data_IF_168371140623
#
_entry.id   IF_168371140623
#
_cell.length_a   1.000
_cell.length_b   1.000
_cell.length_c   1.000
_cell.angle_alpha   90.00
_cell.angle_beta   90.00
_cell.angle_gamma   90.00
#
_symmetry.space_group_name_H-M   'P 1'
#
loop_
_entity.id
_entity.type
_entity.pdbx_description
1 polymer ?
#
# COMPACT_ATOMS: atom_id res chain seq x y z
N UNK A 1 49.65 -22.43 33.98
CA UNK A 1 48.54 -22.57 33.56
C UNK A 1 48.81 -22.34 31.85
N UNK A 2 48.87 -23.24 30.92
CA UNK A 2 49.42 -23.29 29.82
C UNK A 2 48.02 -22.74 28.86
N UNK A 3 47.87 -21.39 28.33
CA UNK A 3 47.17 -20.80 27.31
C UNK A 3 47.56 -20.52 25.95
N UNK A 4 46.75 -21.70 25.15
CA UNK A 4 46.64 -21.43 23.76
C UNK A 4 46.72 -20.50 23.01
N UNK A 5 47.96 -19.53 22.21
CA UNK A 5 47.27 -18.73 20.67
C UNK A 5 47.05 -19.34 20.01
N UNK A 6 45.69 -19.27 19.52
CA UNK A 6 44.78 -19.62 18.30
C UNK A 6 45.06 -18.01 17.40
N UNK A 7 46.16 -18.21 16.43
CA UNK A 7 45.92 -17.40 14.74
C UNK A 7 44.63 -18.11 14.50
N UNK A 8 43.46 -17.34 14.51
CA UNK A 8 42.71 -17.35 13.81
C UNK A 8 42.71 -16.20 12.65
N UNK A 9 43.93 -16.87 11.65
CA UNK A 9 43.32 -16.56 10.19
C UNK A 9 42.31 -16.32 9.51
N UNK A 10 41.42 -15.41 10.03
CA UNK A 10 39.63 -15.99 9.00
C UNK A 10 40.49 -15.24 8.03
N UNK A 11 40.12 -16.16 6.89
CA UNK A 11 40.73 -15.71 5.68
C UNK A 11 38.84 -15.60 4.95
N UNK A 12 38.74 -13.97 4.86
CA UNK A 12 37.44 -13.46 4.56
C UNK A 12 37.31 -13.75 2.88
N UNK A 13 35.99 -13.96 2.40
CA UNK A 13 36.06 -14.22 0.95
C UNK A 13 36.13 -12.37 0.27
N UNK A 14 36.12 -12.32 -0.78
CA UNK A 14 36.81 -11.42 -1.42
C UNK A 14 35.78 -10.25 -1.51
N UNK A 15 34.54 -10.52 -1.29
CA UNK A 15 33.37 -9.94 -1.39
C UNK A 15 32.98 -8.80 -0.36
N UNK A 16 33.12 -9.36 0.93
CA UNK A 16 33.28 -8.93 2.39
C UNK A 16 34.68 -8.03 2.71
N UNK A 17 35.74 -7.59 1.85
CA UNK A 17 36.43 -6.91 1.79
C UNK A 17 35.96 -4.95 1.41
N UNK A 18 35.52 -4.91 0.59
CA UNK A 18 34.48 -3.83 0.75
C UNK A 18 33.78 -3.17 1.24
N UNK A 19 33.06 -4.06 1.80
CA UNK A 19 32.00 -3.95 2.98
C UNK A 19 32.38 -3.61 4.53
N UNK A 20 33.73 -4.42 4.61
CA UNK A 20 34.38 -4.10 5.93
C UNK A 20 35.30 -2.91 5.75
N UNK A 21 35.84 -2.28 4.52
CA UNK A 21 36.46 -1.27 4.23
C UNK A 21 36.01 0.07 4.74
N UNK A 22 34.06 0.30 3.75
CA UNK A 22 33.74 1.32 4.23
C UNK A 22 32.90 1.57 5.81
N UNK A 23 33.11 0.45 6.13
CA UNK A 23 32.58 0.15 7.94
C UNK A 23 33.80 0.61 8.49
N UNK A 24 34.59 0.08 8.06
CA UNK A 24 36.25 0.54 8.47
C UNK A 24 36.35 2.52 8.95
N UNK A 25 36.40 2.67 7.46
CA UNK A 25 36.58 4.01 7.08
C UNK A 25 34.94 5.32 7.55
N UNK A 26 34.13 4.94 8.08
CA UNK A 26 32.60 5.57 8.56
C UNK A 26 33.33 5.55 10.36
N UNK A 27 34.08 4.48 10.50
CA UNK A 27 34.66 4.21 12.19
C UNK A 27 36.31 5.54 12.42
N UNK A 28 37.06 5.46 10.89
CA UNK A 28 37.79 6.36 10.92
C UNK A 28 37.92 7.92 11.17
N UNK A 29 36.39 8.26 10.99
CA UNK A 29 36.12 9.60 10.40
C UNK A 29 35.45 10.32 12.09
N UNK A 30 35.45 9.85 12.56
CA UNK A 30 35.03 9.95 13.96
C UNK A 30 34.95 9.19 15.09
N UNK A 31 36.07 10.07 15.64
CA UNK A 31 36.57 11.04 16.77
C UNK A 31 38.32 11.31 16.99
N UNK A 32 37.99 12.60 15.86
CA UNK A 32 38.99 13.64 16.15
C UNK A 32 38.58 15.05 16.23
N UNK A 33 37.58 15.14 17.21
CA UNK A 33 37.21 16.27 17.54
C UNK A 33 37.22 16.06 19.41
N UNK A 34 37.88 15.59 19.77
CA UNK A 34 37.91 15.28 21.48
C UNK A 34 39.43 15.71 22.11
N UNK A 35 40.06 15.82 21.54
CA UNK A 35 41.71 16.59 21.78
C UNK A 35 42.49 17.72 21.03
N UNK A 36 41.53 18.97 21.01
CA UNK A 36 42.34 20.40 21.27
C UNK A 36 41.32 21.70 22.02
N UNK A 37 40.67 21.08 22.89
CA UNK A 37 40.52 22.02 24.11
C UNK A 37 41.37 22.54 24.60
N UNK A 38 42.26 23.52 24.66
CA UNK A 38 43.43 23.91 24.80
C UNK A 38 44.04 25.05 24.46
N UNK A 39 44.04 26.13 25.07
CA UNK A 39 44.83 27.54 24.70
C UNK A 39 44.80 27.73 23.38
N UNK A 40 44.49 29.33 23.49
CA UNK A 40 44.87 30.18 23.43
C UNK A 40 44.78 30.58 21.55
N UNK A 41 43.50 31.42 21.74
CA UNK A 41 43.11 32.53 20.24
C UNK A 41 42.90 33.35 21.19
N UNK A 42 42.95 34.24 21.85
CA UNK A 42 42.91 35.67 21.56
C UNK A 42 43.09 36.32 20.59
N UNK A 43 42.22 36.65 19.56
CA UNK A 43 42.39 37.56 18.45
C UNK A 43 40.98 38.09 18.69
N UNK A 44 40.97 39.11 19.11
CA UNK A 44 41.04 40.65 18.14
C UNK A 44 40.04 40.87 16.98
N UNK A 45 38.56 40.35 17.04
CA UNK A 45 37.84 40.20 16.41
C UNK A 45 36.81 41.48 17.02
N UNK A 46 37.47 42.55 17.87
CA UNK A 46 36.68 43.61 18.25
C UNK A 46 36.37 44.78 16.79
N UNK A 47 35.63 44.03 16.29
CA UNK A 47 34.54 44.65 14.78
C UNK A 47 34.09 46.01 15.81
N UNK A 48 33.90 46.89 15.25
CA UNK A 48 33.11 47.85 15.13
C UNK A 48 31.83 48.25 14.65
N UNK A 49 31.23 47.39 15.62
CA UNK A 49 29.77 47.08 15.36
C UNK A 49 29.48 48.02 16.92
N UNK A 50 29.34 49.67 16.18
CA UNK A 50 28.07 50.07 17.13
C UNK A 50 26.95 49.88 17.16
N UNK A 51 26.63 48.83 17.79
CA UNK A 51 24.98 48.40 18.10
C UNK A 51 24.16 48.83 18.70
N UNK A 52 23.93 50.21 18.16
CA UNK A 52 22.70 51.12 18.30
C UNK A 52 21.71 50.00 18.57
N UNK A 53 21.24 50.62 20.06
CA UNK A 53 20.17 49.48 20.40
C UNK A 53 18.43 49.62 19.00
N UNK A 54 18.76 50.83 18.22
CA UNK A 54 18.10 51.17 17.31
C UNK A 54 18.58 50.08 16.32
N UNK A 55 19.38 49.70 15.90
CA UNK A 55 19.98 48.94 14.77
C UNK A 55 19.84 47.83 14.68
N UNK A 56 19.92 46.94 16.13
CA UNK A 56 19.40 46.17 16.78
C UNK A 56 17.72 45.60 16.58
N UNK A 57 17.00 46.30 16.74
CA UNK A 57 15.80 46.34 16.70
C UNK A 57 15.12 46.82 15.23
N UNK A 58 15.75 47.22 14.28
CA UNK A 58 16.11 47.38 12.87
C UNK A 58 16.28 46.04 11.94
N UNK A 59 17.30 45.28 12.50
CA UNK A 59 17.52 44.28 12.02
C UNK A 59 16.24 43.23 12.51
N UNK A 60 16.02 42.96 13.95
CA UNK A 60 15.04 42.20 14.35
C UNK A 60 13.67 42.57 13.65
N UNK A 61 13.29 43.81 13.30
CA UNK A 61 12.12 43.73 12.13
C UNK A 61 11.91 43.61 11.46
N UNK A 62 13.33 43.89 10.29
CA UNK A 62 13.90 43.64 8.97
C UNK A 62 13.44 41.88 8.90
N UNK A 63 14.02 41.23 9.74
CA UNK A 63 14.06 39.78 10.18
C UNK A 63 12.70 39.21 10.22
N UNK A 64 11.67 40.02 11.20
CA UNK A 64 10.70 39.40 10.85
C UNK A 64 9.96 39.71 9.74
N UNK A 65 9.73 41.12 9.09
CA UNK A 65 9.35 40.98 8.06
C UNK A 65 9.71 40.09 6.92
N UNK A 66 10.89 39.35 6.62
CA UNK A 66 11.62 38.37 5.97
C UNK A 66 10.75 37.00 6.43
N UNK A 67 10.49 37.28 7.60
CA UNK A 67 10.35 35.55 7.95
C UNK A 67 8.43 35.46 7.80
N UNK A 68 7.86 36.11 7.77
CA UNK A 68 6.53 36.90 7.22
C UNK A 68 6.03 36.70 5.95
N UNK A 69 6.99 37.49 4.92
CA UNK A 69 7.50 36.96 3.38
C UNK A 69 7.39 35.38 2.84
N UNK A 70 8.36 34.80 3.86
CA UNK A 70 8.95 33.47 3.76
C UNK A 70 7.63 32.62 4.19
N UNK A 71 6.86 32.80 5.25
CA UNK A 71 5.88 31.72 5.64
C UNK A 71 4.73 31.94 5.04
N UNK A 72 4.29 33.25 3.77
CA UNK A 72 3.23 33.24 2.48
C UNK A 72 3.78 32.44 1.72
N UNK A 73 4.92 32.38 1.34
CA UNK A 73 5.51 31.22 0.17
C UNK A 73 5.56 30.17 0.86
N UNK A 74 5.90 29.60 2.16
CA UNK A 74 5.64 28.66 2.49
C UNK A 74 4.15 28.18 2.75
N UNK A 75 3.36 28.68 2.98
CA UNK A 75 1.66 28.63 3.02
C UNK A 75 1.42 28.28 1.78
N UNK A 76 1.54 28.72 0.68
CA UNK A 76 1.27 28.75 -0.92
C UNK A 76 2.30 27.57 -1.25
N UNK A 77 3.22 27.10 -1.02
CA UNK A 77 3.70 26.07 -1.70
C UNK A 77 2.99 24.73 -1.15
N UNK A 78 2.57 24.76 0.65
CA UNK A 78 1.77 24.05 0.82
C UNK A 78 0.30 23.66 0.54
N UNK A 79 -0.38 24.95 0.02
CA UNK A 79 -1.48 24.61 -0.51
C UNK A 79 -1.29 23.93 -2.09
N UNK A 80 -0.59 24.27 -2.86
CA UNK A 80 -0.30 23.59 -3.97
C UNK A 80 -0.03 22.14 -3.97
N UNK A 81 0.99 21.77 -2.92
CA UNK A 81 1.35 20.30 -2.29
C UNK A 81 0.09 19.27 -2.02
N UNK A 82 -1.30 20.47 -1.39
CA UNK A 82 -2.35 19.65 -0.55
C UNK A 82 -3.11 19.84 -1.68
N UNK A 83 -3.46 19.85 -2.72
CA UNK A 83 -4.28 20.45 -3.69
C UNK A 83 -3.79 19.15 -4.34
N UNK A 84 -2.78 18.94 -4.92
CA UNK A 84 -1.67 18.00 -5.87
C UNK A 84 -2.23 16.46 -4.98
N UNK A 85 -1.79 15.98 -3.71
CA UNK A 85 -1.94 15.31 -2.85
C UNK A 85 -3.63 15.00 -3.05
N UNK A 86 -4.62 15.49 -2.93
CA UNK A 86 -6.26 15.57 -3.47
C UNK A 86 -6.48 14.89 -4.29
N UNK A 87 -5.34 15.51 -6.06
CA UNK A 87 -5.77 14.89 -6.86
C UNK A 87 -5.18 13.88 -6.87
N UNK A 88 -4.31 13.11 -6.76
CA UNK A 88 -4.11 12.14 -6.63
C UNK A 88 -4.81 10.57 -5.95
N UNK A 89 -5.03 11.48 -4.99
CA UNK A 89 -6.15 10.80 -3.92
C UNK A 89 -7.01 9.98 -5.29
N UNK A 90 -8.04 11.31 -5.40
CA UNK A 90 -9.20 11.04 -6.27
C UNK A 90 -8.98 10.33 -7.84
N UNK A 91 -7.88 10.30 -8.13
CA UNK A 91 -7.17 9.45 -9.26
C UNK A 91 -6.77 8.52 -8.89
N UNK A 92 -6.39 8.01 -7.71
CA UNK A 92 -6.45 6.83 -7.38
C UNK A 92 -7.59 6.02 -7.04
N UNK A 93 -8.50 6.72 -6.26
CA UNK A 93 -9.58 6.16 -5.63
C UNK A 93 -10.69 5.74 -7.69
N UNK A 94 -10.15 6.59 -8.58
CA UNK A 94 -10.86 6.42 -9.82
C UNK A 94 -10.59 5.18 -10.63
N UNK A 95 -8.78 4.79 -10.56
CA UNK A 95 -8.14 3.68 -11.10
C UNK A 95 -8.66 2.76 -10.22
N UNK A 96 -9.02 2.71 -9.01
CA UNK A 96 -8.98 1.36 -8.35
C UNK A 96 -11.39 1.03 -8.68
N UNK A 97 -11.84 1.80 -9.34
CA UNK A 97 -12.90 1.51 -9.23
C UNK A 97 -12.93 0.56 -10.34
N UNK A 98 -12.21 1.53 -11.78
CA UNK A 98 -12.24 1.12 -13.28
C UNK A 98 -11.70 -0.08 -12.93
N UNK A 99 -10.61 -0.77 -12.30
CA UNK A 99 -9.85 -1.61 -12.12
C UNK A 99 -10.63 -2.62 -11.85
N UNK A 100 -11.74 -2.48 -10.51
CA UNK A 100 -12.37 -3.81 -9.91
C UNK A 100 -13.26 -3.80 -11.33
N UNK A 101 -14.11 -3.15 -11.96
CA UNK A 101 -15.17 -3.18 -12.67
C UNK A 101 -14.65 -4.29 -14.33
N UNK A 102 -13.29 -3.73 -14.73
CA UNK A 102 -12.58 -4.00 -15.97
C UNK A 102 -12.49 -5.72 -15.18
N UNK A 103 -11.67 -6.11 -14.23
CA UNK A 103 -11.48 -7.11 -13.73
C UNK A 103 -12.42 -8.03 -13.77
N UNK A 104 -13.90 -7.63 -12.90
CA UNK A 104 -15.38 -7.85 -13.03
C UNK A 104 -15.59 -8.80 -14.91
N UNK A 105 -15.31 -7.52 -15.66
CA UNK A 105 -15.99 -8.07 -16.81
C UNK A 105 -14.83 -8.64 -17.58
N UNK A 106 -14.21 -8.91 -17.26
CA UNK A 106 -13.21 -9.72 -17.74
C UNK A 106 -13.38 -11.14 -17.40
N UNK A 107 -13.64 -11.26 -16.15
CA UNK A 107 -13.57 -12.71 -15.72
C UNK A 107 -15.32 -12.76 -15.64
N UNK A 108 -16.18 -12.00 -16.07
CA UNK A 108 -17.51 -12.59 -16.71
C UNK A 108 -17.72 -12.80 -18.44
N UNK A 109 -16.43 -12.49 -18.99
CA UNK A 109 -16.08 -12.82 -20.23
C UNK A 109 -15.51 -14.05 -20.61
N UNK A 110 -14.46 -14.40 -19.64
CA UNK A 110 -13.84 -15.51 -19.20
C UNK A 110 -14.84 -16.53 -19.19
N UNK A 111 -15.73 -16.84 -17.90
CA UNK A 111 -16.70 -17.76 -17.75
C UNK A 111 -17.81 -17.77 -18.76
N UNK A 112 -18.31 -16.94 -19.42
CA UNK A 112 -19.03 -16.90 -20.58
C UNK A 112 -18.29 -17.88 -21.77
N UNK A 113 -17.05 -17.37 -21.66
CA UNK A 113 -16.61 -18.29 -23.12
C UNK A 113 -16.25 -20.00 -22.77
N UNK A 114 -16.03 -20.06 -21.31
CA UNK A 114 -15.77 -21.16 -20.49
C UNK A 114 -17.33 -22.37 -20.58
N UNK A 115 -18.40 -21.31 -20.66
CA UNK A 115 -19.81 -22.09 -20.36
C UNK A 115 -20.03 -23.37 -21.07
N UNK A 116 -20.49 -24.35 -20.77
CA UNK A 116 -21.57 -25.11 -21.71
C UNK A 116 -22.09 -24.79 -22.23
N UNK A 117 -22.82 -25.00 -23.55
CA UNK A 117 -23.79 -24.36 -23.85
C UNK A 117 -24.84 -24.38 -23.27
N UNK A 118 -25.72 -23.54 -23.40
CA UNK A 118 -27.12 -22.94 -22.76
C UNK A 118 -28.02 -24.49 -23.38
N UNK A 119 -28.68 -25.31 -22.46
CA UNK A 119 -29.60 -25.67 -23.15
C UNK A 119 -30.80 -24.68 -23.42
N UNK A 120 -31.60 -25.03 -25.15
CA UNK A 120 -32.06 -24.40 -25.31
C UNK A 120 -33.70 -24.80 -24.71
N UNK A 121 -34.82 -23.78 -25.09
CA UNK A 121 -36.40 -23.64 -24.47
C UNK A 121 -36.66 -25.23 -24.62
N UNK A 122 -36.76 -25.58 -26.05
CA UNK A 122 -37.20 -26.35 -26.26
C UNK A 122 -36.22 -27.48 -25.98
N UNK A 123 -35.67 -27.84 -26.36
CA UNK A 123 -35.15 -28.88 -25.48
C UNK A 123 -35.02 -28.92 -23.93
N UNK A 124 -35.29 -27.86 -23.08
CA UNK A 124 -35.48 -27.83 -21.89
C UNK A 124 -36.52 -28.25 -21.47
N UNK A 125 -38.13 -28.20 -22.40
CA UNK A 125 -39.32 -28.87 -22.33
C UNK A 125 -39.79 -30.25 -22.81
N UNK A 126 -38.45 -30.74 -23.81
CA UNK A 126 -38.44 -31.63 -24.09
C UNK A 126 -37.56 -32.16 -22.95
N UNK A 127 -36.89 -32.40 -22.52
CA UNK A 127 -36.10 -33.08 -21.26
C UNK A 127 -37.06 -33.56 -20.21
N UNK A 128 -37.66 -32.02 -19.86
CA UNK A 128 -38.63 -31.73 -18.96
C UNK A 128 -39.78 -33.18 -19.24
N UNK A 129 -40.30 -33.24 -20.32
CA UNK A 129 -41.32 -33.68 -20.97
C UNK A 129 -40.96 -35.72 -20.97
N UNK A 130 -39.76 -36.19 -21.20
CA UNK A 130 -39.24 -37.00 -20.94
C UNK A 130 -38.61 -37.48 -19.35
N UNK A 131 -38.39 -36.69 -18.74
CA UNK A 131 -38.02 -37.11 -17.07
C UNK A 131 -39.45 -37.04 -16.66
N UNK A 132 -40.45 -36.73 -16.83
CA UNK A 132 -41.94 -36.62 -16.39
C UNK A 132 -42.05 -37.70 -16.23
N UNK A 133 -42.71 -38.35 -14.44
CA UNK A 133 -43.52 -39.29 -14.10
C UNK A 133 -44.37 -39.71 -15.00
N UNK A 134 -44.73 -40.91 -15.45
CA UNK A 134 -46.11 -41.31 -15.76
C UNK A 134 -47.16 -40.44 -15.34
N UNK A 135 -48.25 -40.45 -15.95
CA UNK A 135 -49.83 -39.86 -15.15
C UNK A 135 -51.01 -40.30 -14.71
N UNK A 136 -51.28 -40.66 -13.62
CA UNK A 136 -52.15 -41.71 -12.90
C UNK A 136 -52.99 -42.01 -13.16
N UNK A 137 -53.12 -43.36 -13.32
CA UNK A 137 -53.89 -43.90 -14.34
C UNK A 137 -55.76 -43.94 -13.42
N UNK A 138 -56.84 -44.34 -14.14
CA UNK A 138 -57.84 -43.65 -13.37
C UNK A 138 -58.24 -45.04 -12.32
N UNK A 139 -57.19 -45.73 -12.02
CA UNK A 139 -56.99 -46.45 -10.67
C UNK A 139 -56.79 -45.87 -9.83
N UNK A 140 -55.79 -45.25 -10.20
CA UNK A 140 -54.55 -44.46 -9.03
C UNK A 140 -55.26 -43.01 -8.99
N UNK A 141 -56.25 -42.33 -9.53
CA UNK A 141 -56.69 -41.10 -9.47
C UNK A 141 -58.24 -41.30 -10.13
N UNK A 142 -59.69 -41.11 -8.93
CA UNK A 142 -60.62 -41.19 -9.51
C UNK A 142 -60.91 -39.24 -9.91
N UNK A 143 -61.49 -40.13 -11.92
CA UNK A 143 -61.44 -38.50 -11.96
C UNK A 143 -62.67 -37.48 -11.53
N UNK A 144 -63.93 -38.19 -11.14
CA UNK A 144 -64.83 -37.42 -10.66
C UNK A 144 -64.72 -36.58 -9.50
N UNK A 145 -64.07 -37.55 -8.20
CA UNK A 145 -63.97 -36.87 -6.81
C UNK A 145 -62.82 -36.19 -6.52
N UNK A 146 -61.36 -36.78 -7.21
CA UNK A 146 -60.29 -36.25 -7.18
C UNK A 146 -59.28 -36.77 -6.37
N UNK A 147 -60.12 -38.13 -5.68
CA UNK A 147 -59.32 -39.11 -4.62
C UNK A 147 -58.51 -39.97 -5.39
N UNK A 148 -57.13 -39.53 -4.41
CA UNK A 148 -55.99 -40.06 -5.02
C UNK A 148 -55.86 -41.92 -4.22
N UNK A 149 -55.59 -42.73 -4.99
CA UNK A 149 -55.19 -43.96 -4.06
C UNK A 149 -53.82 -43.97 -4.17
N UNK A 150 -53.23 -43.71 -2.87
CA UNK A 150 -51.49 -44.13 -2.30
C UNK A 150 -51.37 -45.38 -2.13
N UNK A 151 -50.21 -46.06 -2.59
CA UNK A 151 -49.84 -47.15 -2.57
C UNK A 151 -49.94 -47.52 -1.26
N UNK A 152 -49.50 -48.99 -0.67
CA UNK A 152 -49.38 -49.23 0.69
C UNK A 152 -47.96 -48.43 1.75
N UNK A 153 -47.17 -48.36 0.76
CA UNK A 153 -45.63 -47.83 1.19
C UNK A 153 -45.63 -46.60 1.60
N UNK A 154 -47.00 -45.82 1.25
CA UNK A 154 -47.02 -44.32 1.64
C UNK A 154 -47.96 -44.26 1.76
N UNK A 155 -48.94 -45.47 3.28
CA UNK A 155 -50.12 -45.05 3.86
C UNK A 155 -49.28 -45.53 5.14
N UNK A 156 -49.65 -44.23 6.42
CA UNK A 156 -49.21 -45.05 8.04
C UNK A 156 -49.90 -45.70 8.36
#
# INVERSE_FOLDING_TARGET
MKIRTWLLTLSFPTEHRFLCAILCWSFLVLPLAAQMGGMGRRGWGGGNYASTAQQGADYGMASMMRAQGYQNLQNSEAAKNYQSALSQQIDNRKKWTETYFDMRKTNRQARAEEAPARISHEDAIRLAKSVAPPRLSSTQLDPVTGHIQYPLVLQD
#
